data_IF_501761084462
#
_entry.id   IF_501761084462
#
_cell.length_a   1.000
_cell.length_b   1.000
_cell.length_c   1.000
_cell.angle_alpha   90.00
_cell.angle_beta   90.00
_cell.angle_gamma   90.00
#
_symmetry.space_group_name_H-M   'P 1'
#
loop_
_entity.id
_entity.type
_entity.pdbx_description
1 polymer ?
#
# COMPACT_ATOMS: atom_id res chain seq x y z
N UNK A 1 1.40 -12.16 23.82
CA UNK A 1 1.01 -12.37 22.12
C UNK A 1 1.42 -10.73 21.49
N UNK A 2 1.74 -11.29 19.97
CA UNK A 2 2.44 -10.23 19.53
C UNK A 2 1.18 -9.82 18.37
N UNK A 3 1.21 -8.38 18.35
CA UNK A 3 0.19 -7.55 17.26
C UNK A 3 0.82 -7.37 15.64
N UNK A 4 2.17 -8.28 16.08
CA UNK A 4 2.40 -7.75 14.31
C UNK A 4 1.52 -8.87 13.08
N UNK A 5 1.52 -8.57 12.23
CA UNK A 5 0.48 -9.46 11.55
C UNK A 5 2.07 -9.84 10.73
N UNK A 6 1.77 -11.32 9.98
CA UNK A 6 2.98 -12.31 9.26
C UNK A 6 3.24 -11.46 7.85
N UNK A 7 1.70 -10.96 7.49
CA UNK A 7 1.95 -10.50 5.90
C UNK A 7 1.42 -9.21 6.00
N UNK A 8 1.53 -8.12 4.73
CA UNK A 8 0.93 -7.26 4.48
C UNK A 8 -0.19 -7.34 3.09
N UNK A 9 -1.63 -6.82 2.92
CA UNK A 9 -1.60 -7.41 1.61
C UNK A 9 -2.71 -5.84 1.02
N UNK A 10 -2.06 -4.87 0.24
CA UNK A 10 -2.67 -3.58 0.23
C UNK A 10 -3.46 -3.41 -1.18
N UNK A 11 -4.62 -2.85 -1.09
CA UNK A 11 -5.03 -2.71 -2.72
C UNK A 11 -5.40 -1.42 -2.71
N UNK A 12 -5.16 -0.77 -3.52
CA UNK A 12 -4.98 0.48 -3.72
C UNK A 12 -4.67 1.76 -2.68
N UNK A 13 -3.76 1.10 -2.08
CA UNK A 13 -3.73 1.86 -0.70
C UNK A 13 -3.26 3.48 -0.69
N UNK A 14 -4.43 4.62 0.53
CA UNK A 14 -3.46 5.71 0.70
C UNK A 14 -2.29 5.34 2.08
N UNK A 15 -1.08 6.21 1.91
CA UNK A 15 -0.03 5.61 2.46
C UNK A 15 0.67 6.34 2.82
N UNK A 16 0.39 8.32 1.84
CA UNK A 16 1.46 9.27 2.50
C UNK A 16 0.38 10.55 3.26
N UNK A 17 0.68 11.37 4.22
CA UNK A 17 0.20 12.45 4.22
C UNK A 17 1.31 13.23 4.01
N UNK A 18 2.15 13.26 3.96
CA UNK A 18 2.94 14.17 3.72
C UNK A 18 3.75 14.63 2.55
N UNK A 19 3.16 14.03 1.37
CA UNK A 19 3.89 14.46 -0.14
C UNK A 19 2.46 14.44 -0.59
N UNK A 20 2.59 14.97 -2.03
CA UNK A 20 1.46 15.34 -2.94
C UNK A 20 0.77 14.52 -3.61
N UNK A 21 1.06 13.15 -3.31
CA UNK A 21 0.13 12.40 -3.21
C UNK A 21 -0.86 11.65 -2.58
N UNK A 22 -1.06 12.93 -1.39
CA UNK A 22 -1.98 12.70 -0.19
C UNK A 22 -3.41 12.72 -0.85
N UNK A 23 -4.07 11.77 -0.67
CA UNK A 23 -5.36 11.60 -0.49
C UNK A 23 -5.90 12.50 0.89
N UNK A 24 -6.57 13.82 0.45
CA UNK A 24 -6.74 14.44 1.66
C UNK A 24 -8.13 14.52 2.58
N UNK A 25 -8.65 13.69 1.89
CA UNK A 25 -10.56 13.32 2.20
C UNK A 25 -9.75 12.41 3.62
N UNK A 26 -8.90 11.65 3.29
CA UNK A 26 -8.66 10.08 4.07
C UNK A 26 -8.17 10.97 5.28
N UNK A 27 -6.96 12.01 4.96
CA UNK A 27 -6.20 12.22 5.73
C UNK A 27 -6.99 13.46 7.21
N UNK A 28 -7.67 14.17 6.65
CA UNK A 28 -8.51 15.30 7.25
C UNK A 28 -10.03 14.37 7.80
N UNK A 29 -10.50 13.08 7.37
CA UNK A 29 -11.06 12.11 8.18
C UNK A 29 -10.61 11.97 9.78
N UNK A 30 -9.44 11.41 9.28
CA UNK A 30 -8.99 10.59 10.38
C UNK A 30 -7.77 11.44 11.10
N UNK A 31 -7.34 12.80 11.12
CA UNK A 31 -6.37 13.12 11.57
C UNK A 31 -7.14 14.76 11.86
N UNK A 32 -7.81 15.15 11.63
CA UNK A 32 -8.53 16.44 11.10
C UNK A 32 -8.04 17.24 10.19
N UNK A 33 -8.33 18.53 9.68
CA UNK A 33 -8.23 19.38 8.66
C UNK A 33 -6.64 20.50 9.09
N UNK A 34 -6.47 20.23 10.78
CA UNK A 34 -5.55 21.05 11.01
C UNK A 34 -4.54 19.55 12.11
N UNK A 35 -4.00 18.82 11.29
CA UNK A 35 -2.66 18.26 11.89
C UNK A 35 -1.88 18.63 11.60
N UNK A 36 -1.03 18.52 12.90
CA UNK A 36 0.15 19.10 12.88
C UNK A 36 1.40 18.25 12.10
N UNK A 37 2.24 19.06 11.48
CA UNK A 37 3.52 18.16 10.60
C UNK A 37 3.88 17.07 11.42
N UNK A 38 4.20 16.78 12.52
CA UNK A 38 4.47 15.26 13.44
C UNK A 38 3.53 14.59 13.43
N UNK A 39 2.38 14.39 13.37
CA UNK A 39 1.18 13.87 13.16
C UNK A 39 0.98 13.24 11.97
N UNK A 40 1.24 14.22 10.77
CA UNK A 40 0.92 13.68 9.42
C UNK A 40 2.28 12.93 8.88
N UNK A 41 3.67 13.18 9.54
CA UNK A 41 4.36 12.15 9.91
C UNK A 41 4.50 10.57 10.31
N UNK A 42 3.92 11.02 11.16
CA UNK A 42 3.49 10.08 12.13
C UNK A 42 2.68 8.45 11.28
N UNK A 43 1.71 9.55 10.81
CA UNK A 43 1.19 8.62 9.81
C UNK A 43 1.01 8.67 8.43
N UNK A 44 1.75 8.32 8.15
CA UNK A 44 2.74 8.67 6.80
C UNK A 44 3.65 7.20 6.78
N UNK A 45 2.76 6.10 6.47
CA UNK A 45 3.38 4.37 6.38
C UNK A 45 4.73 4.40 6.00
N UNK A 46 4.97 4.93 4.84
CA UNK A 46 6.28 5.20 4.23
C UNK A 46 7.04 5.61 4.80
N UNK A 47 7.16 6.54 6.13
CA UNK A 47 8.34 6.74 6.86
C UNK A 47 8.65 6.24 7.77
N UNK A 48 7.33 5.02 8.13
CA UNK A 48 7.36 4.08 9.38
C UNK A 48 8.30 2.59 9.00
N UNK A 49 8.35 2.43 7.77
CA UNK A 49 8.56 1.02 7.40
C UNK A 49 9.93 0.73 8.39
N UNK A 50 10.24 -0.75 8.86
CA UNK A 50 11.59 -0.80 9.72
C UNK A 50 11.76 -2.31 8.92
N UNK A 51 13.23 -2.78 8.91
CA UNK A 51 13.04 -4.48 8.93
C UNK A 51 12.44 -5.28 9.08
N UNK A 52 11.69 -4.80 10.63
CA UNK A 52 10.80 -5.68 11.15
C UNK A 52 9.52 -5.64 10.28
N UNK A 53 9.02 -4.85 9.44
CA UNK A 53 7.96 -5.04 8.60
C UNK A 53 7.38 -5.98 7.63
N UNK A 54 6.52 -6.87 7.87
CA UNK A 54 6.01 -7.84 7.03
C UNK A 54 6.37 -7.42 5.70
N UNK A 55 6.27 -8.86 4.87
CA UNK A 55 6.33 -9.24 4.08
C UNK A 55 4.90 -8.70 3.33
N UNK A 56 5.06 -7.62 1.81
CA UNK A 56 3.71 -6.86 1.71
C UNK A 56 3.77 -7.22 0.32
N UNK A 57 2.21 -7.67 -0.25
CA UNK A 57 2.04 -7.34 -1.04
C UNK A 57 1.19 -6.42 -1.97
N UNK A 58 1.12 -5.90 -2.74
CA UNK A 58 0.21 -4.36 -3.54
C UNK A 58 -0.15 -4.54 -4.58
N UNK A 59 -1.17 -3.66 -4.97
CA UNK A 59 -1.54 -3.61 -5.69
C UNK A 59 -2.35 -2.31 -6.00
N UNK A 60 -2.09 -1.81 -7.63
CA UNK A 60 -3.08 -0.25 -7.55
C UNK A 60 -3.22 -0.04 -9.18
N UNK A 61 -4.69 0.47 -9.75
CA UNK A 61 -4.76 0.79 -11.29
C UNK A 61 -3.49 2.15 -10.80
N UNK A 62 -3.06 2.22 -12.42
CA UNK A 62 -2.39 3.72 -12.57
C UNK A 62 -3.68 5.02 -12.09
N UNK A 63 -4.19 4.40 -12.89
CA UNK A 63 -5.39 5.80 -13.27
C UNK A 63 -6.41 6.16 -12.18
N UNK A 64 -6.18 5.64 -11.02
CA UNK A 64 -6.54 5.84 -9.50
C UNK A 64 -6.62 7.30 -8.87
N UNK A 65 -7.52 7.57 -8.61
CA UNK A 65 -7.48 9.30 -8.10
C UNK A 65 -6.76 9.47 -6.78
N UNK A 66 -6.82 8.18 -6.10
CA UNK A 66 -5.83 8.29 -4.76
C UNK A 66 -4.37 8.34 -4.96
N UNK A 67 -4.03 8.30 -6.23
CA UNK A 67 -2.86 8.27 -6.69
C UNK A 67 -1.91 7.14 -6.61
N UNK A 68 -1.19 6.19 -7.81
CA UNK A 68 -0.41 4.99 -7.76
C UNK A 68 0.53 5.22 -6.95
N UNK A 69 1.21 6.64 -6.81
CA UNK A 69 2.07 7.22 -6.14
C UNK A 69 2.36 6.67 -5.01
N UNK A 70 1.26 6.71 -3.81
CA UNK A 70 0.96 5.68 -2.68
C UNK A 70 2.01 4.18 -2.50
N UNK A 71 1.66 3.47 -3.38
CA UNK A 71 1.66 2.45 -3.41
C UNK A 71 3.10 2.08 -4.07
N UNK A 72 4.12 3.32 -4.74
CA UNK A 72 5.34 3.61 -5.38
C UNK A 72 6.30 3.49 -3.65
N UNK A 73 5.58 4.60 -3.15
CA UNK A 73 6.66 5.03 -1.91
C UNK A 73 6.47 4.23 -1.10
N UNK A 74 5.64 3.48 -0.43
CA UNK A 74 5.43 2.24 0.59
C UNK A 74 7.01 1.06 -0.35
N UNK A 75 6.64 0.48 -1.25
CA UNK A 75 7.44 -0.13 -2.29
C UNK A 75 8.85 0.32 -1.84
N UNK A 76 8.96 1.26 -2.30
CA UNK A 76 10.75 2.14 -2.18
C UNK A 76 11.08 2.08 -1.08
N UNK A 77 10.24 2.15 0.23
CA UNK A 77 10.54 2.28 1.54
C UNK A 77 10.93 0.46 1.95
N UNK A 78 10.30 0.35 1.77
CA UNK A 78 10.27 -1.65 1.92
C UNK A 78 11.79 -2.20 1.57
N UNK A 79 11.75 -1.96 -0.28
CA UNK A 79 12.87 -2.04 -0.84
C UNK A 79 13.97 -1.71 -0.06
N UNK A 80 14.28 -0.25 0.41
CA UNK A 80 15.53 0.57 1.02
C UNK A 80 15.66 0.15 2.43
N UNK A 81 14.76 -0.79 3.21
CA UNK A 81 14.75 -1.71 4.31
C UNK A 81 14.79 -3.60 4.44
N UNK A 82 15.20 -3.46 2.63
CA UNK A 82 15.34 -5.04 2.20
C UNK A 82 14.19 -5.94 2.80
N UNK A 83 12.59 -5.45 3.29
CA UNK A 83 11.81 -6.12 3.34
C UNK A 83 10.93 -6.69 2.05
N UNK A 84 11.01 -8.00 1.75
CA UNK A 84 10.37 -8.43 1.01
C UNK A 84 9.12 -7.92 0.29
N UNK A 85 8.73 -7.12 -1.02
CA UNK A 85 7.53 -6.85 -1.41
C UNK A 85 7.15 -7.94 -2.99
N UNK A 86 6.28 -7.61 -3.16
CA UNK A 86 5.58 -7.76 -4.52
C UNK A 86 4.39 -6.59 -5.11
N UNK A 87 4.69 -5.87 -5.99
CA UNK A 87 3.55 -5.19 -6.65
C UNK A 87 3.15 -5.69 -8.02
N UNK A 88 1.80 -5.15 -8.00
CA UNK A 88 1.15 -5.51 -9.02
C UNK A 88 0.29 -4.22 -9.79
N UNK A 89 0.94 -3.64 -10.69
CA UNK A 89 0.48 -2.33 -11.18
C UNK A 89 -0.63 -2.47 -12.58
N UNK A 90 -2.04 -2.16 -12.41
CA UNK A 90 -2.70 -2.10 -13.52
C UNK A 90 -2.36 -0.65 -14.53
N UNK A 91 -2.56 -1.08 -15.53
CA UNK A 91 -2.61 0.57 -16.47
C UNK A 91 -3.61 1.13 -16.37
N UNK A 92 -4.99 0.65 -16.01
CA UNK A 92 -6.43 1.16 -15.97
C UNK A 92 -7.32 0.43 -14.96
N UNK A 93 -8.33 1.23 -14.14
CA UNK A 93 -9.11 0.20 -13.21
C UNK A 93 -10.05 1.34 -12.44
N UNK A 94 -9.56 2.10 -12.06
CA UNK A 94 -10.04 3.23 -11.13
C UNK A 94 -9.72 3.13 -9.87
N UNK A 95 -10.64 3.26 -9.05
CA UNK A 95 -10.34 3.37 -6.92
C UNK A 95 -11.22 2.00 -7.01
N UNK A 96 -11.17 0.98 -5.93
CA UNK A 96 -12.06 0.64 -5.56
C UNK A 96 -12.03 -0.33 -5.98
N UNK A 97 -11.92 -1.44 -7.67
CA UNK A 97 -12.00 -2.11 -8.20
C UNK A 97 -12.42 -3.50 -7.49
N UNK A 98 -12.33 -4.23 -6.55
CA UNK A 98 -12.09 -5.46 -5.36
C UNK A 98 -11.58 -6.27 -5.96
N UNK A 99 -12.45 -7.53 -5.89
CA UNK A 99 -11.67 -8.53 -6.03
C UNK A 99 -11.19 -8.83 -7.76
N UNK A 100 -12.29 -8.43 -9.05
CA UNK A 100 -12.20 -7.92 -9.85
C UNK A 100 -12.19 -6.64 -10.36
N UNK A 101 -10.86 -6.39 -11.30
CA UNK A 101 -11.08 -4.90 -12.32
C UNK A 101 -11.33 -5.73 -13.24
N UNK A 102 -11.88 -4.72 -14.01
CA UNK A 102 -12.81 -5.14 -15.30
C UNK A 102 -12.00 -4.58 -16.38
N UNK A 103 -11.44 -3.87 -16.28
CA UNK A 103 -10.26 -3.34 -17.18
C UNK A 103 -9.15 -4.33 -17.51
N UNK A 104 -8.69 -5.52 -17.25
CA UNK A 104 -7.87 -6.66 -17.12
C UNK A 104 -8.21 -7.89 -16.91
N UNK A 105 -7.75 -8.81 -17.56
CA UNK A 105 -7.60 -10.04 -17.84
C UNK A 105 -6.59 -10.67 -16.33
N UNK A 106 -5.89 -9.61 -16.19
CA UNK A 106 -5.11 -10.38 -14.69
C UNK A 106 -5.88 -10.58 -13.48
N UNK A 107 -6.15 -11.63 -13.09
CA UNK A 107 -6.83 -11.58 -11.52
C UNK A 107 -5.86 -11.43 -10.66
N UNK A 108 -5.70 -10.14 -9.72
CA UNK A 108 -4.90 -10.36 -8.81
C UNK A 108 -4.86 -11.21 -7.48
N UNK A 109 -6.07 -11.81 -7.03
CA UNK A 109 -6.01 -12.61 -6.18
C UNK A 109 -5.56 -13.61 -6.69
N UNK A 110 -5.25 -13.92 -7.82
CA UNK A 110 -4.34 -15.12 -8.23
C UNK A 110 -2.83 -14.90 -8.05
N UNK A 111 -2.48 -13.66 -8.74
CA UNK A 111 -0.95 -13.19 -8.16
C UNK A 111 -0.67 -13.02 -6.88
N UNK A 112 -1.82 -12.81 -6.02
CA UNK A 112 -1.34 -12.72 -4.33
C UNK A 112 -1.14 -14.13 -3.73
N UNK A 113 -2.07 -15.33 -4.14
CA UNK A 113 -2.10 -16.51 -4.03
C UNK A 113 -0.18 -17.12 -4.71
N UNK A 114 -0.52 -17.04 -5.77
CA UNK A 114 0.81 -17.33 -6.15
C UNK A 114 2.13 -16.86 -5.22
N UNK A 115 2.27 -15.43 -4.88
CA UNK A 115 2.94 -14.84 -3.90
C UNK A 115 2.96 -15.63 -2.43
N UNK A 116 2.09 -16.01 -2.13
CA UNK A 116 1.45 -16.06 -0.43
C UNK A 116 2.72 -17.32 -0.53
N UNK A 117 1.96 -18.58 -2.02
CA UNK A 117 2.78 -19.76 -1.87
C UNK A 117 4.24 -19.96 -1.26
N UNK A 118 5.15 -18.60 -2.07
CA UNK A 118 6.49 -17.92 -2.25
C UNK A 118 6.81 -18.10 -0.53
N UNK A 119 5.85 -17.29 0.05
CA UNK A 119 6.43 -17.37 1.88
C UNK A 119 7.06 -18.28 2.74
N UNK A 120 8.16 -18.00 2.99
CA UNK A 120 8.81 -18.49 3.70
C UNK A 120 7.69 -19.32 5.13
N UNK A 121 7.65 -20.68 5.26
CA UNK A 121 6.72 -21.39 6.16
C UNK A 121 7.15 -20.76 7.75
N UNK A 122 5.98 -20.38 8.14
CA UNK A 122 6.39 -19.90 10.02
C UNK A 122 6.55 -21.62 10.37
#
# INVERSE_FOLDING_TARGET
ISLRPDFLVLIYPVITFTDTATHTGSRDNLLGPNASPEKLKEYSNELQVTPETPPTFLVHAKDDPVFVRNTILFADSLNAKGVPSEVLLYESGGHGFGLVNPTSDIKWPDRLREWMNKLPAK
#
